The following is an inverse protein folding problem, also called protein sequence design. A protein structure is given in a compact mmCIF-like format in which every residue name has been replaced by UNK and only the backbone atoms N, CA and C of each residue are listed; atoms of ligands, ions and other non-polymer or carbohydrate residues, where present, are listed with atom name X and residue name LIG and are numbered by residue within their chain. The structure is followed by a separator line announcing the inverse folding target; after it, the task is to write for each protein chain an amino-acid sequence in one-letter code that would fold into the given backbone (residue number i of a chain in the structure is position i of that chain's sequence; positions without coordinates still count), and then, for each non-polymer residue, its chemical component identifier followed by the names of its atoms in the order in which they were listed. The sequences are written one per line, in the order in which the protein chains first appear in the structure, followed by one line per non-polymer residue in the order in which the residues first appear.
data_IF_808641905900
#
_entry.id   IF_808641905900
#
_cell.length_a   1.000
_cell.length_b   1.000
_cell.length_c   1.000
_cell.angle_alpha   90.00
_cell.angle_beta   90.00
_cell.angle_gamma   90.00
#
_symmetry.space_group_name_H-M   'P 1'
#
loop_
_entity.id
_entity.type
_entity.pdbx_description
1 polymer ?
#
# COMPACT_ATOMS: atom_id res chain seq x y z
N UNK A 1 4.53 19.71 3.26
CA UNK A 1 5.15 18.88 2.50
C UNK A 1 7.22 19.51 2.68
N UNK A 2 7.32 17.88 2.56
CA UNK A 2 9.01 17.61 2.98
C UNK A 2 9.64 18.28 2.30
N UNK A 3 9.50 18.71 1.52
CA UNK A 3 10.14 19.23 0.14
C UNK A 3 10.52 20.97 0.58
N UNK A 4 9.61 21.36 1.00
CA UNK A 4 9.59 22.84 1.56
C UNK A 4 10.50 23.35 2.82
N UNK A 5 10.87 22.12 3.71
CA UNK A 5 11.47 22.40 4.72
C UNK A 5 12.84 21.98 4.33
N UNK A 6 13.37 21.53 3.11
CA UNK A 6 14.71 21.37 2.45
C UNK A 6 14.63 22.68 1.69
N UNK A 7 14.17 23.09 1.33
CA UNK A 7 14.83 24.95 0.82
C UNK A 7 14.40 24.54 -1.18
N UNK A 8 13.85 23.78 -1.44
CA UNK A 8 13.87 22.58 -2.33
C UNK A 8 12.82 23.21 -3.36
N UNK A 9 12.48 23.72 -4.45
CA UNK A 9 11.35 24.02 -5.21
C UNK A 9 10.21 22.83 -5.32
N UNK A 10 9.20 23.22 -4.84
CA UNK A 10 8.43 21.60 -5.95
C UNK A 10 8.15 21.54 -6.93
N UNK A 11 8.69 20.07 -7.43
CA UNK A 11 8.50 20.08 -9.12
C UNK A 11 6.68 19.86 -9.14
N UNK A 12 6.07 20.81 -9.40
CA UNK A 12 5.00 21.42 -10.16
C UNK A 12 4.22 20.05 -10.93
N UNK A 13 4.64 20.07 -11.90
CA UNK A 13 4.75 18.87 -13.39
C UNK A 13 4.38 17.66 -12.41
N UNK A 14 5.26 17.36 -11.19
CA UNK A 14 5.66 16.03 -10.67
C UNK A 14 4.14 15.70 -9.85
N UNK A 15 3.71 16.73 -9.33
CA UNK A 15 2.44 17.22 -8.39
C UNK A 15 1.41 16.77 -8.95
N UNK A 16 1.18 17.93 -9.97
CA UNK A 16 0.18 16.92 -11.16
C UNK A 16 -0.01 15.93 -11.08
N UNK A 17 0.98 14.98 -11.87
CA UNK A 17 0.35 14.34 -12.17
C UNK A 17 -0.24 13.11 -11.21
N UNK A 18 0.60 12.99 -9.77
CA UNK A 18 0.82 12.72 -8.59
C UNK A 18 -1.02 12.55 -8.52
N UNK A 19 -1.59 13.95 -8.41
CA UNK A 19 -3.10 14.11 -8.28
C UNK A 19 -3.64 13.38 -9.12
N UNK A 20 -3.56 13.64 -10.57
CA UNK A 20 -4.19 12.70 -11.48
C UNK A 20 -4.05 11.27 -10.91
N UNK A 21 -3.04 10.25 -11.24
CA UNK A 21 -2.78 9.40 -10.82
C UNK A 21 -3.92 8.88 -9.20
N UNK A 22 -3.54 9.76 -7.93
CA UNK A 22 -4.41 9.58 -7.27
C UNK A 22 -5.50 9.62 -7.43
N UNK A 23 -6.47 10.11 -8.86
CA UNK A 23 -7.88 10.44 -8.71
C UNK A 23 -8.34 11.78 -7.95
N UNK A 24 -7.76 12.76 -7.38
CA UNK A 24 -7.82 14.00 -6.37
C UNK A 24 -7.89 15.20 -7.76
N UNK A 25 -8.02 15.23 -8.93
CA UNK A 25 -8.00 16.22 -9.68
C UNK A 25 -9.08 17.35 -9.23
N UNK A 26 -10.11 17.00 -9.09
CA UNK A 26 -11.38 17.50 -8.91
C UNK A 26 -11.81 17.82 -7.06
N UNK A 27 -10.78 17.69 -6.70
CA UNK A 27 -10.26 17.87 -4.87
C UNK A 27 -9.32 18.57 -4.25
N UNK A 28 -8.69 19.34 -5.71
CA UNK A 28 -7.41 19.97 -5.31
C UNK A 28 -7.38 21.43 -4.20
N UNK A 29 -8.32 21.74 -3.94
CA UNK A 29 -8.85 23.01 -3.35
C UNK A 29 -9.42 22.61 -2.39
N UNK A 30 -9.84 21.15 -1.75
CA UNK A 30 -10.65 20.71 -0.62
C UNK A 30 -9.92 20.28 0.48
N UNK A 31 -10.40 20.89 1.43
CA UNK A 31 -9.70 20.68 2.90
C UNK A 31 -9.86 19.25 2.90
N UNK A 32 -8.92 18.57 3.93
CA UNK A 32 -9.03 17.56 4.48
C UNK A 32 -10.51 17.10 5.03
N UNK A 33 -11.27 18.13 5.67
CA UNK A 33 -12.24 17.25 6.54
C UNK A 33 -12.88 17.48 5.52
N UNK A 34 -13.35 18.12 4.19
CA UNK A 34 -14.32 17.81 3.15
C UNK A 34 -13.90 16.25 2.11
N UNK A 35 -12.98 15.62 2.35
CA UNK A 35 -12.48 14.64 1.54
C UNK A 35 -13.02 13.23 2.56
N UNK A 36 -13.30 12.30 1.46
CA UNK A 36 -13.83 10.80 2.06
C UNK A 36 -12.73 10.65 2.78
N UNK A 37 -12.99 9.34 3.70
CA UNK A 37 -11.77 8.81 3.79
C UNK A 37 -10.64 7.85 3.01
N UNK A 38 -11.32 7.09 2.00
CA UNK A 38 -10.93 7.05 0.90
C UNK A 38 -9.93 8.04 -0.17
N UNK A 39 -10.52 9.07 -0.29
CA UNK A 39 -9.57 10.04 -0.81
C UNK A 39 -8.77 10.58 0.48
N UNK A 40 -9.13 10.97 1.62
CA UNK A 40 -7.87 11.49 2.66
C UNK A 40 -6.53 10.18 2.40
N UNK A 41 -7.51 8.64 2.21
CA UNK A 41 -5.97 7.73 2.32
C UNK A 41 -5.11 8.13 0.85
N UNK A 42 -5.80 8.27 -0.13
CA UNK A 42 -4.95 8.87 -1.46
C UNK A 42 -4.03 9.88 -1.29
N UNK A 43 -3.98 10.75 -0.58
CA UNK A 43 -3.82 12.11 0.07
C UNK A 43 -2.26 11.31 0.65
N UNK A 44 -3.05 10.63 1.80
CA UNK A 44 -1.42 10.01 2.38
C UNK A 44 -0.14 9.40 1.67
N UNK A 45 -1.01 8.51 0.71
CA UNK A 45 -0.10 7.55 -0.18
C UNK A 45 0.49 9.08 -1.13
N UNK A 46 -0.48 9.63 -1.63
CA UNK A 46 0.38 10.55 -2.45
C UNK A 46 1.61 11.42 -1.74
N UNK A 47 1.41 12.01 -0.73
CA UNK A 47 2.61 12.60 0.23
C UNK A 47 3.76 11.55 0.25
N UNK A 48 3.48 10.04 1.05
CA UNK A 48 4.83 9.09 1.34
C UNK A 48 5.43 9.04 0.18
N UNK A 49 4.84 8.56 -1.66
CA UNK A 49 5.24 8.50 -2.50
C UNK A 49 6.02 10.04 -3.33
N UNK A 50 5.80 11.17 -2.58
CA UNK A 50 6.24 12.16 -3.45
C UNK A 50 7.88 12.50 -3.65
N UNK A 51 8.01 11.81 -2.24
CA UNK A 51 9.74 11.95 -2.20
C UNK A 51 10.32 10.65 -3.09
N UNK A 52 9.80 9.70 -3.40
CA UNK A 52 10.32 8.74 -4.17
C UNK A 52 11.19 7.66 -3.53
N UNK A 53 10.61 7.57 -1.77
CA UNK A 53 11.76 6.72 -1.28
C UNK A 53 11.93 5.43 -1.63
N UNK A 54 12.93 4.99 -0.82
CA UNK A 54 13.23 3.57 -1.35
C UNK A 54 12.04 2.77 -0.40
N UNK A 55 11.67 2.85 0.43
CA UNK A 55 10.73 2.08 1.13
C UNK A 55 9.77 2.75 1.53
N UNK A 56 7.98 2.19 1.31
CA UNK A 56 7.48 3.07 2.10
C UNK A 56 6.72 1.60 3.16
N UNK A 57 6.18 2.61 4.28
CA UNK A 57 5.56 1.63 5.43
C UNK A 57 4.06 2.03 5.28
N UNK A 58 3.52 0.93 5.43
CA UNK A 58 1.57 0.97 5.07
C UNK A 58 1.26 -0.02 6.33
N UNK A 59 0.54 1.05 7.27
CA UNK A 59 0.18 0.19 8.94
C UNK A 59 -1.58 0.58 8.29
N UNK A 60 -1.80 -0.58 8.33
CA UNK A 60 -3.33 -1.18 7.76
C UNK A 60 -4.36 -0.09 6.85
N UNK A 61 -3.64 -0.22 5.82
CA UNK A 61 -4.08 1.36 4.58
C UNK A 61 -5.18 0.65 4.67
N UNK A 62 -6.39 0.14 4.77
CA UNK A 62 -7.34 -0.44 4.55
C UNK A 62 -8.64 -0.87 5.53
N UNK A 63 -7.89 -0.22 6.79
CA UNK A 63 -8.66 -0.34 7.81
C UNK A 63 -9.74 0.36 8.02
N UNK A 64 -9.85 1.72 7.56
CA UNK A 64 -11.44 2.15 7.32
C UNK A 64 -11.80 2.71 6.49
N UNK A 65 -11.63 1.62 5.33
CA UNK A 65 -12.48 2.05 4.21
C UNK A 65 -13.52 0.70 4.36
N UNK A 66 -14.28 0.72 3.08
CA UNK A 66 -14.64 -0.13 2.69
C UNK A 66 -14.26 -1.03 1.32
N UNK A 67 -14.86 -2.49 1.24
CA UNK A 67 -14.23 -3.18 0.41
C UNK A 67 -13.70 -2.78 -0.64
N UNK A 68 -14.80 -2.09 -1.49
CA UNK A 68 -14.14 -1.24 -2.86
C UNK A 68 -13.10 -0.37 -2.77
N UNK A 69 -12.86 0.56 -1.59
CA UNK A 69 -12.10 1.66 -1.68
C UNK A 69 -10.74 1.03 -1.11
N UNK A 70 -10.60 0.34 -0.42
CA UNK A 70 -9.62 -0.83 -0.08
C UNK A 70 -8.68 -1.75 -1.58
N UNK A 71 -9.53 -2.18 -2.00
CA UNK A 71 -9.38 -2.58 -2.90
C UNK A 71 -8.46 -1.74 -4.06
N UNK A 72 -8.81 -0.68 -4.31
CA UNK A 72 -8.45 0.40 -5.35
C UNK A 72 -7.02 0.97 -4.02
N UNK A 73 -7.16 1.11 -3.09
CA UNK A 73 -5.65 1.57 -2.49
C UNK A 73 -4.82 0.58 -2.38
N UNK A 74 -4.82 -0.79 -2.50
CA UNK A 74 -4.04 -2.07 -2.75
C UNK A 74 -3.55 -2.03 -4.03
N UNK A 75 -4.30 -1.38 -4.95
CA UNK A 75 -4.21 -1.47 -6.56
C UNK A 75 -3.29 -0.10 -6.37
N UNK A 76 -3.30 0.88 -6.33
CA UNK A 76 -2.41 2.17 -6.22
C UNK A 76 -1.32 1.56 -5.65
N UNK A 77 -0.99 1.39 -4.37
CA UNK A 77 0.29 1.25 -3.79
C UNK A 77 0.85 0.10 -4.67
N UNK A 78 0.54 -1.72 -5.39
CA UNK A 78 1.21 -1.95 -6.04
C UNK A 78 1.61 -1.65 -7.42
N UNK A 79 0.75 -0.64 -7.94
CA UNK A 79 1.19 0.18 -9.49
C UNK A 79 2.09 1.16 -8.39
N UNK A 80 2.16 1.90 -8.38
CA UNK A 80 3.56 2.75 -7.32
C UNK A 80 4.66 1.85 -7.17
N UNK A 81 4.54 1.10 -6.03
CA UNK A 81 5.93 -0.09 -6.04
C UNK A 81 6.58 -0.55 -7.25
N UNK A 82 5.50 -0.74 -8.08
CA UNK A 82 6.36 -1.23 -9.41
C UNK A 82 7.00 -0.35 -10.49
N UNK A 83 6.18 0.82 -10.43
CA UNK A 83 6.86 1.89 -11.35
C UNK A 83 8.05 2.24 -10.61
N UNK A 84 8.09 2.89 -9.31
CA UNK A 84 8.96 3.65 -8.59
C UNK A 84 9.85 2.59 -8.38
N UNK A 85 9.97 0.98 -8.21
CA UNK A 85 10.99 0.42 -8.03
C UNK A 85 11.64 0.15 -6.79
N UNK A 86 10.16 0.64 -5.93
CA UNK A 86 10.24 0.39 -4.33
C UNK A 86 10.44 -0.57 -3.76
N UNK A 87 10.86 -0.60 -2.64
CA UNK A 87 10.21 -1.51 -1.40
C UNK A 87 8.92 -1.10 -0.84
N UNK A 88 7.60 -2.15 -0.52
CA UNK A 88 6.60 -1.64 0.19
C UNK A 88 6.47 -2.72 1.24
N UNK A 89 6.70 -2.12 2.44
CA UNK A 89 6.30 -3.23 3.51
C UNK A 89 4.75 -3.04 4.13
N UNK A 90 3.85 -3.62 4.07
CA UNK A 90 2.22 -3.32 4.47
C UNK A 90 2.69 -4.67 5.62
N UNK A 91 1.69 -3.59 6.67
CA UNK A 91 1.29 -4.64 7.64
C UNK A 91 -0.40 -4.75 7.63
N UNK A 92 -0.63 -5.94 7.56
CA UNK A 92 -2.45 -6.23 7.78
C UNK A 92 -2.90 -7.02 7.87
N UNK A 93 -4.11 -6.92 8.65
CA UNK A 93 -4.48 -8.79 9.18
C UNK A 93 -5.31 -9.15 8.43
N UNK A 94 -5.66 -8.25 7.05
CA UNK A 94 -6.66 -8.75 6.34
C UNK A 94 -5.51 -9.71 4.72
N UNK A 95 -5.78 -11.07 5.48
CA UNK A 95 -5.16 -12.53 4.29
C UNK A 95 -5.43 -12.25 3.20
N UNK A 96 -6.32 -12.00 2.51
CA UNK A 96 -6.66 -11.66 1.22
C UNK A 96 -5.48 -10.87 0.18
N UNK A 97 -5.10 -9.36 1.30
CA UNK A 97 -4.53 -8.53 1.29
C UNK A 97 -2.91 -9.15 1.04
N UNK A 98 -2.92 -10.01 2.63
CA UNK A 98 -1.35 -10.49 2.55
C UNK A 98 -1.13 -11.19 1.26
N UNK A 99 -2.13 -12.05 0.63
CA UNK A 99 -1.41 -13.01 -0.04
C UNK A 99 -1.47 -12.81 -1.39
N UNK A 100 -1.57 -11.29 -1.66
CA UNK A 100 -1.20 -10.30 -3.20
C UNK A 100 0.27 -10.19 -2.53
N UNK A 101 0.98 -10.20 -1.67
CA UNK A 101 2.17 -9.44 -1.84
C UNK A 101 3.39 -10.76 -1.92
N UNK A 102 4.76 -10.63 -2.28
CA UNK A 102 5.45 -11.16 -3.00
C UNK A 102 6.66 -12.19 -1.87
N UNK A 103 6.20 -11.72 -0.81
CA UNK A 103 7.25 -12.25 0.57
C UNK A 103 5.91 -11.94 2.01
N UNK A 104 5.60 -13.01 2.59
CA UNK A 104 4.62 -12.49 3.80
C UNK A 104 5.67 -13.04 5.21
N UNK A 105 5.46 -12.27 6.20
CA UNK A 105 6.14 -12.06 7.58
C UNK A 105 4.86 -12.34 8.57
N UNK A 106 4.96 -13.48 9.12
CA UNK A 106 4.12 -13.55 10.75
C UNK A 106 4.99 -13.38 11.99
N UNK A 107 4.09 -12.41 12.54
CA UNK A 107 4.65 -11.83 14.05
C UNK A 107 3.76 -12.08 15.27
N UNK A 108 4.68 -12.57 15.72
CA UNK A 108 3.66 -12.61 17.40
C UNK A 108 4.65 -12.43 18.36
N UNK A 109 3.89 -11.56 19.67
CA UNK A 109 4.79 -11.26 20.64
C UNK A 109 6.14 -10.08 20.19
N UNK A 110 5.86 -9.57 18.85
CA UNK A 110 6.83 -8.78 18.23
C UNK A 110 8.42 -9.41 17.84
N UNK A 111 8.49 -10.60 17.70
CA UNK A 111 8.86 -11.70 16.93
C UNK A 111 8.44 -12.09 15.62
N UNK A 112 9.17 -12.16 14.81
CA UNK A 112 8.88 -13.08 13.10
C UNK A 112 8.75 -14.70 13.98
N UNK A 113 7.93 -14.89 13.72
CA UNK A 113 7.61 -16.44 13.76
C UNK A 113 7.81 -17.37 12.33
N UNK A 114 7.17 -16.80 11.62
CA UNK A 114 7.68 -17.29 10.11
C UNK A 114 7.88 -16.38 9.31
N UNK A 115 8.31 -17.00 7.80
CA UNK A 115 8.67 -16.16 6.78
C UNK A 115 8.62 -17.00 5.72
N UNK A 116 7.84 -16.44 4.63
CA UNK A 116 7.78 -16.98 3.48
C UNK A 116 7.46 -15.96 2.08
N UNK A 117 8.43 -16.91 1.05
CA UNK A 117 8.15 -16.35 -0.47
C UNK A 117 6.94 -16.48 -0.70
N UNK A 118 5.54 -15.79 -1.48
CA UNK A 118 4.46 -16.53 -1.95
C UNK A 118 4.59 -16.54 -3.27
N UNK A 119 5.72 -15.28 -3.86
CA UNK A 119 5.93 -15.13 -5.26
C UNK A 119 7.49 -15.50 -5.68
N UNK A 120 7.45 -17.01 -6.09
CA UNK A 120 8.69 -16.47 -7.34
C UNK A 120 8.53 -16.76 -8.37
N UNK A 121 9.43 -15.49 -9.23
CA UNK A 121 9.48 -15.68 -10.92
C UNK A 121 9.66 -16.81 -11.56
N UNK A 122 8.32 -17.50 -11.71
CA UNK A 122 8.65 -18.72 -12.13
C UNK A 122 8.30 -20.38 -11.86
N UNK A 123 7.70 -19.99 -10.19
CA UNK A 123 7.30 -20.96 -9.60
C UNK A 123 6.02 -21.58 -9.16
N UNK A 124 4.87 -22.07 -9.63
CA UNK A 124 3.68 -22.19 -8.94
C UNK A 124 2.95 -23.10 -7.69
N UNK A 125 3.74 -22.97 -7.43
CA UNK A 125 4.32 -24.25 -6.31
C UNK A 125 3.50 -23.43 -4.48
N UNK A 126 4.52 -22.49 -4.07
CA UNK A 126 4.61 -22.12 -2.79
C UNK A 126 3.23 -21.29 -2.63
N UNK A 127 2.61 -20.21 -3.29
CA UNK A 127 1.23 -19.78 -3.13
C UNK A 127 0.31 -20.07 -2.61
N UNK A 128 0.01 -21.67 -3.11
CA UNK A 128 -1.26 -22.20 -3.14
C UNK A 128 -1.23 -23.39 -1.83
N UNK A 129 0.05 -23.77 -1.42
CA UNK A 129 0.30 -24.02 -0.17
C UNK A 129 0.26 -23.23 1.05
N UNK A 130 0.11 -22.10 0.35
CA UNK A 130 -0.12 -21.10 1.76
C UNK A 130 -1.37 -20.83 1.96
N UNK A 131 -2.04 -20.93 0.89
CA UNK A 131 -3.59 -20.62 1.01
C UNK A 131 -4.36 -21.72 1.15
N UNK A 132 -3.84 -22.77 1.07
CA UNK A 132 -4.41 -23.71 1.71
C UNK A 132 -4.03 -24.06 3.30
N UNK A 133 -3.24 -23.41 4.15
CA UNK A 133 -2.90 -23.70 4.96
C UNK A 133 -3.73 -22.53 6.00
N UNK A 134 -3.90 -21.34 5.12
CA UNK A 134 -4.68 -20.24 5.68
C UNK A 134 -6.39 -20.40 5.68
N UNK A 135 -6.64 -21.49 4.36
CA UNK A 135 -8.17 -21.92 4.54
C UNK A 135 -8.46 -23.11 5.95
N UNK A 136 -7.74 -23.55 5.93
CA UNK A 136 -7.86 -24.70 7.20
C UNK A 136 -8.11 -23.76 8.44
N UNK A 137 -7.39 -22.70 8.55
CA UNK A 137 -7.63 -22.02 10.08
C UNK A 137 -8.67 -21.48 9.90
N UNK A 138 -9.44 -21.15 9.18
CA UNK A 138 -10.86 -20.93 9.34
C UNK A 138 -12.12 -21.30 9.54
N UNK A 139 -12.03 -22.73 9.51
CA UNK A 139 -13.06 -24.02 9.68
C UNK A 139 -12.46 -24.62 10.92
N UNK A 140 -11.71 -24.10 11.87
CA UNK A 140 -11.28 -24.47 12.88
C UNK A 140 -11.28 -23.41 14.59
#
# INVERSE_FOLDING_TARGET
LPHLLDGRKPDMERLERMVEYMKLSDRRDHLPSQLSGGQQQRVSIARALFGRPAIVLADEPTGNLDRKNGEEIIRLLKESNRELKQTLLLITHDERIALQADRMLWMEDGKITRDERIRMSGSQGSGDEIRASLAAKQDA
#
